data_IF_322621506209
#
_entry.id   IF_322621506209
#
_cell.length_a   1.000
_cell.length_b   1.000
_cell.length_c   1.000
_cell.angle_alpha   90.00
_cell.angle_beta   90.00
_cell.angle_gamma   90.00
#
_symmetry.space_group_name_H-M   'P 1'
#
loop_
_entity.id
_entity.type
_entity.pdbx_description
1 polymer ?
#
# COMPACT_ATOMS: atom_id res chain seq x y z
N UNK A 1 -1.70 51.12 -46.58
CA UNK A 1 -0.93 51.58 -45.05
C UNK A 1 -0.72 50.10 -43.80
N UNK A 2 0.30 49.67 -43.95
CA UNK A 2 0.28 48.69 -42.69
C UNK A 2 0.45 49.98 -40.93
N UNK A 3 -0.39 50.07 -40.56
CA UNK A 3 -0.67 50.34 -39.31
C UNK A 3 0.34 49.67 -38.56
N UNK A 4 2.25 49.76 -38.50
CA UNK A 4 2.98 49.03 -37.66
C UNK A 4 2.46 49.01 -35.95
N UNK A 5 2.02 47.53 -35.53
CA UNK A 5 1.80 47.39 -34.65
C UNK A 5 2.49 47.52 -33.07
N UNK A 6 3.37 48.60 -33.40
CA UNK A 6 4.30 48.72 -31.97
C UNK A 6 4.35 48.76 -31.44
N UNK A 7 2.58 49.16 -30.56
CA UNK A 7 2.18 48.66 -29.16
C UNK A 7 2.14 47.45 -28.56
N UNK A 8 1.76 46.59 -29.72
CA UNK A 8 2.04 45.02 -29.47
C UNK A 8 2.99 44.41 -29.25
N UNK A 9 4.30 44.99 -29.62
CA UNK A 9 5.53 44.76 -29.62
C UNK A 9 6.04 45.00 -28.42
N UNK A 10 6.22 46.06 -28.31
CA UNK A 10 6.05 46.81 -26.64
C UNK A 10 5.17 45.83 -25.55
N UNK A 11 4.33 46.02 -25.65
CA UNK A 11 3.45 44.94 -24.86
C UNK A 11 4.16 43.22 -24.52
N UNK A 12 4.26 43.15 -25.67
CA UNK A 12 5.14 41.46 -25.48
C UNK A 12 7.19 41.99 -24.62
N UNK A 13 7.04 42.93 -25.02
CA UNK A 13 9.06 42.80 -24.75
C UNK A 13 8.82 43.04 -22.98
N UNK A 14 7.86 43.85 -22.49
CA UNK A 14 7.73 44.27 -21.20
C UNK A 14 6.84 43.04 -20.56
N UNK A 15 6.21 42.13 -20.97
CA UNK A 15 6.16 40.65 -20.57
C UNK A 15 7.25 40.00 -20.59
N UNK A 16 7.84 40.04 -21.33
CA UNK A 16 9.19 38.67 -21.35
C UNK A 16 10.56 39.48 -20.72
N UNK A 17 10.15 41.08 -20.41
CA UNK A 17 10.99 41.18 -19.15
C UNK A 17 10.65 41.27 -17.59
N UNK A 18 9.28 41.64 -17.97
CA UNK A 18 8.90 40.74 -16.75
C UNK A 18 8.67 39.64 -15.88
N UNK A 19 9.00 38.73 -16.80
CA UNK A 19 8.88 37.39 -16.88
C UNK A 19 10.44 36.60 -16.40
N UNK A 20 11.37 37.46 -16.85
CA UNK A 20 13.09 37.22 -17.02
C UNK A 20 13.25 37.87 -15.00
N UNK A 21 12.84 38.86 -14.91
CA UNK A 21 13.00 39.61 -13.78
C UNK A 21 12.37 38.80 -12.56
N UNK A 22 11.27 38.57 -12.79
CA UNK A 22 9.77 38.04 -12.04
C UNK A 22 10.54 36.80 -11.80
N UNK A 23 10.97 35.65 -12.87
CA UNK A 23 11.20 34.68 -12.90
C UNK A 23 12.59 34.14 -12.03
N UNK A 24 13.59 35.15 -12.39
CA UNK A 24 15.13 35.13 -11.59
C UNK A 24 14.82 36.12 -10.42
N UNK A 25 14.10 36.89 -9.59
CA UNK A 25 13.78 37.34 -8.45
C UNK A 25 13.01 35.89 -7.79
N UNK A 26 12.03 34.99 -8.16
CA UNK A 26 11.44 33.77 -7.98
C UNK A 26 12.75 33.28 -7.36
N UNK A 27 13.62 32.49 -8.21
CA UNK A 27 15.11 31.61 -8.38
C UNK A 27 16.05 31.78 -7.34
N UNK A 28 16.19 33.30 -7.08
CA UNK A 28 17.06 33.60 -5.72
C UNK A 28 16.83 34.18 -5.06
N UNK A 29 15.53 34.53 -4.40
CA UNK A 29 14.69 34.47 -3.51
C UNK A 29 14.51 32.89 -2.81
N UNK A 30 14.11 31.93 -3.48
CA UNK A 30 13.56 30.48 -3.19
C UNK A 30 15.05 30.60 -1.67
N UNK A 31 14.49 30.47 -0.67
CA UNK A 31 15.26 30.54 0.65
C UNK A 31 15.83 28.94 0.14
N UNK A 32 17.09 28.69 0.74
CA UNK A 32 17.85 26.97 0.53
C UNK A 32 16.68 26.26 0.70
N UNK A 33 16.53 25.73 -0.60
CA UNK A 33 16.06 24.11 0.11
C UNK A 33 16.61 23.58 0.18
N UNK A 34 16.37 23.51 1.85
CA UNK A 34 17.25 22.19 2.55
C UNK A 34 16.89 21.40 2.20
N UNK A 35 17.91 20.49 0.96
CA UNK A 35 17.69 18.98 0.64
C UNK A 35 17.89 18.49 2.12
N UNK A 36 16.17 17.95 2.84
CA UNK A 36 17.15 17.45 4.09
C UNK A 36 17.68 16.62 3.23
N UNK A 37 18.35 15.79 3.79
CA UNK A 37 19.26 14.80 3.52
C UNK A 37 18.67 13.67 4.53
N UNK A 38 17.33 12.54 3.72
CA UNK A 38 16.82 11.38 4.34
C UNK A 38 18.32 10.66 4.52
N UNK A 39 18.63 10.16 5.87
CA UNK A 39 19.24 9.55 6.11
C UNK A 39 18.78 8.34 5.39
N UNK A 40 19.72 7.12 5.09
CA UNK A 40 19.76 5.96 4.15
C UNK A 40 19.54 5.04 5.32
N UNK A 41 18.59 4.65 5.60
CA UNK A 41 18.64 3.79 6.76
C UNK A 41 18.49 2.03 6.24
N UNK A 42 18.90 1.66 5.08
CA UNK A 42 19.10 0.11 4.96
C UNK A 42 20.46 -0.30 5.41
N UNK A 43 20.35 -1.16 5.79
CA UNK A 43 21.42 -2.31 6.17
C UNK A 43 21.88 -2.83 5.56
N UNK A 44 21.86 -3.02 3.82
CA UNK A 44 22.51 -2.89 3.09
C UNK A 44 22.01 -2.43 1.53
N UNK A 45 22.81 -1.48 1.37
CA UNK A 45 22.41 -0.80 -0.28
C UNK A 45 22.25 -0.62 -1.35
N UNK A 46 22.45 -1.95 -1.35
CA UNK A 46 22.44 -2.98 -2.84
C UNK A 46 20.85 -3.64 -2.91
N UNK A 47 20.61 -3.67 -2.34
CA UNK A 47 19.04 -4.04 -1.91
C UNK A 47 18.03 -3.15 -1.17
N UNK A 48 16.89 -3.35 -1.96
CA UNK A 48 15.73 -2.28 -1.67
C UNK A 48 15.42 -2.36 -0.02
N UNK A 49 14.67 -1.30 -0.10
CA UNK A 49 13.79 -1.44 1.68
C UNK A 49 13.21 -2.62 2.26
N UNK A 50 12.56 -3.43 0.86
CA UNK A 50 11.83 -5.09 0.91
C UNK A 50 12.57 -5.66 -0.23
N UNK A 51 12.78 -6.75 0.11
CA UNK A 51 12.71 -7.28 -0.82
C UNK A 51 12.83 -9.37 -0.40
N UNK A 52 12.64 -10.18 -1.73
CA UNK A 52 12.07 -11.29 -1.21
C UNK A 52 13.46 -12.45 -1.87
N UNK A 53 13.60 -13.59 -0.76
CA UNK A 53 14.35 -14.57 -0.95
C UNK A 53 13.57 -15.64 -0.77
N UNK A 54 14.39 -17.25 -1.33
CA UNK A 54 13.80 -18.38 -0.97
C UNK A 54 12.53 -18.75 -2.11
N UNK A 55 12.28 -18.15 -2.75
CA UNK A 55 10.51 -18.14 -3.44
C UNK A 55 10.38 -19.34 -4.08
N UNK A 56 9.48 -19.73 -3.34
CA UNK A 56 8.72 -21.45 -3.97
C UNK A 56 7.55 -20.81 -4.81
N UNK A 57 7.45 -21.66 -5.82
CA UNK A 57 6.11 -20.79 -6.41
C UNK A 57 4.68 -22.41 -6.64
N UNK A 58 3.96 -22.47 -5.66
CA UNK A 58 3.34 -23.66 -5.66
C UNK A 58 1.84 -23.67 -6.89
N UNK A 59 1.55 -22.44 -7.09
CA UNK A 59 0.72 -22.53 -8.29
C UNK A 59 0.98 -20.95 -9.18
N UNK A 60 1.02 -21.11 -10.22
CA UNK A 60 1.11 -20.32 -10.83
C UNK A 60 -0.25 -19.17 -11.04
N UNK A 61 -1.08 -20.16 -11.57
CA UNK A 61 -2.53 -20.21 -11.50
C UNK A 61 -3.43 -19.72 -10.51
N UNK A 62 -3.21 -19.95 -8.99
CA UNK A 62 -3.76 -19.61 -7.76
C UNK A 62 -2.92 -18.40 -6.92
N UNK A 63 -1.95 -17.51 -7.87
CA UNK A 63 -0.71 -17.03 -7.35
C UNK A 63 -0.34 -17.07 -5.58
N UNK A 64 -0.16 -18.64 -5.87
CA UNK A 64 0.58 -19.04 -4.53
C UNK A 64 1.89 -19.06 -4.75
N UNK A 65 2.67 -18.15 -4.22
CA UNK A 65 3.96 -18.17 -4.17
C UNK A 65 4.40 -17.93 -2.85
N UNK A 66 5.15 -18.65 -2.48
CA UNK A 66 6.05 -18.76 -0.90
C UNK A 66 7.42 -17.78 -0.48
N UNK A 67 7.44 -16.79 -0.31
CA UNK A 67 8.69 -16.34 -0.54
C UNK A 67 9.42 -16.06 1.42
N UNK A 68 10.49 -15.47 1.58
CA UNK A 68 10.89 -15.33 2.47
C UNK A 68 10.96 -13.48 2.63
N UNK A 69 10.48 -12.84 3.33
CA UNK A 69 10.25 -10.92 3.07
C UNK A 69 11.64 -10.98 4.35
N UNK A 70 12.44 -9.26 3.36
CA UNK A 70 13.31 -9.09 4.27
C UNK A 70 13.36 -7.86 4.21
N UNK A 71 13.07 -7.36 5.47
CA UNK A 71 13.05 -5.73 5.70
C UNK A 71 14.61 -5.47 6.00
N UNK A 72 14.64 -4.82 5.14
CA UNK A 72 16.24 -4.15 5.07
C UNK A 72 16.20 -2.48 5.45
N UNK A 73 15.83 -2.25 6.84
CA UNK A 73 15.91 -1.62 7.53
C UNK A 73 16.15 -1.91 8.94
N UNK A 74 17.21 -0.89 9.16
CA UNK A 74 18.36 -1.16 10.74
C UNK A 74 17.70 -0.47 11.93
N UNK A 75 16.50 -1.59 12.46
CA UNK A 75 15.63 -0.90 13.17
C UNK A 75 15.04 -1.96 13.86
N UNK A 76 15.11 -2.25 14.85
CA UNK A 76 14.14 -3.52 15.95
C UNK A 76 13.16 -3.92 15.88
N UNK A 77 12.16 -2.60 15.73
CA UNK A 77 10.57 -2.94 15.31
C UNK A 77 10.53 -3.36 13.58
N UNK A 78 11.34 -3.13 12.98
CA UNK A 78 11.52 -3.81 11.44
C UNK A 78 11.84 -5.27 11.59
N UNK A 79 13.11 -5.64 12.08
CA UNK A 79 13.56 -7.16 12.62
C UNK A 79 12.30 -7.97 13.43
N UNK A 80 11.69 -7.66 14.15
CA UNK A 80 10.63 -7.94 15.05
C UNK A 80 9.78 -8.68 13.87
N UNK A 81 9.30 -7.33 13.29
CA UNK A 81 8.47 -7.78 11.93
C UNK A 81 8.70 -8.97 10.87
N UNK A 82 9.71 -8.31 10.24
CA UNK A 82 9.88 -9.67 9.73
C UNK A 82 10.70 -10.96 10.03
N UNK A 83 10.59 -10.97 11.18
CA UNK A 83 10.94 -12.76 11.89
C UNK A 83 9.31 -12.73 12.05
N UNK A 84 8.31 -12.54 12.73
CA UNK A 84 6.58 -12.34 12.94
C UNK A 84 6.20 -12.72 11.56
N UNK A 85 6.06 -11.75 10.21
CA UNK A 85 5.84 -12.48 8.72
C UNK A 85 6.41 -13.42 8.54
N UNK A 86 7.70 -13.74 8.09
CA UNK A 86 8.54 -15.02 7.58
C UNK A 86 8.05 -16.15 8.42
N UNK A 87 7.55 -15.95 9.98
CA UNK A 87 7.01 -17.28 10.69
C UNK A 87 5.33 -17.87 10.08
N UNK A 88 4.89 -16.90 9.78
CA UNK A 88 3.61 -16.74 9.54
C UNK A 88 3.85 -17.27 8.06
N UNK A 89 4.85 -16.91 7.16
CA UNK A 89 4.40 -17.39 5.76
C UNK A 89 4.74 -18.84 5.61
N UNK A 90 6.07 -19.57 7.07
CA UNK A 90 5.83 -20.86 7.09
C UNK A 90 4.63 -21.73 7.40
N UNK A 91 3.79 -20.99 8.42
CA UNK A 91 2.80 -21.40 8.51
C UNK A 91 2.06 -21.73 7.70
N UNK A 92 1.26 -20.73 6.65
CA UNK A 92 0.65 -20.54 5.53
C UNK A 92 1.45 -21.68 4.21
N UNK A 93 2.23 -22.22 3.72
CA UNK A 93 3.27 -22.38 3.29
C UNK A 93 2.83 -24.25 3.70
N UNK A 94 2.78 -24.70 5.20
CA UNK A 94 2.56 -25.73 5.79
C UNK A 94 1.15 -26.08 6.19
N UNK A 95 0.35 -25.57 5.36
CA UNK A 95 -1.07 -25.74 5.41
C UNK A 95 -1.48 -26.10 4.32
N UNK A 96 -0.58 -26.10 3.00
CA UNK A 96 -1.13 -26.45 1.81
C UNK A 96 -2.08 -28.01 1.73
N UNK A 97 -2.98 -28.25 1.07
CA UNK A 97 -3.17 -29.39 1.25
C UNK A 97 -4.08 -29.35 -0.77
N UNK A 98 -3.54 -30.86 -0.61
CA UNK A 98 -3.71 -30.91 -2.42
C UNK A 98 -5.19 -31.88 -2.75
N UNK A 99 -5.55 -31.96 -4.01
CA UNK A 99 -6.15 -33.01 -4.42
C UNK A 99 -6.61 -34.49 -3.65
N UNK A 100 -5.43 -34.78 -3.98
CA UNK A 100 -5.14 -36.20 -3.77
C UNK A 100 -5.01 -36.53 -2.37
N UNK A 101 -5.36 -35.78 -1.15
CA UNK A 101 -5.21 -35.70 -0.54
C UNK A 101 -6.90 -35.90 0.42
N UNK A 102 -7.73 -35.23 -0.24
CA UNK A 102 -9.29 -35.13 0.03
C UNK A 102 -9.88 -36.16 -1.02
N UNK A 103 -11.13 -36.29 -0.42
CA UNK A 103 -12.56 -37.23 -1.49
C UNK A 103 -12.99 -35.79 -1.79
N UNK A 104 -12.95 -35.07 -2.73
CA UNK A 104 -14.15 -33.92 -3.69
C UNK A 104 -14.63 -34.75 -4.80
N UNK A 105 -16.09 -33.80 -4.88
CA UNK A 105 -16.34 -34.33 -6.69
C UNK A 105 -15.89 -33.13 -7.17
N UNK A 106 -15.46 -33.48 -8.49
CA UNK A 106 -14.97 -32.50 -9.24
C UNK A 106 -16.36 -31.37 -9.90
N UNK A 107 -17.20 -31.74 -9.90
CA UNK A 107 -18.12 -30.74 -10.02
C UNK A 107 -18.45 -29.43 -9.16
N UNK A 108 -17.79 -29.59 -7.68
CA UNK A 108 -18.17 -29.00 -6.73
C UNK A 108 -16.66 -27.87 -7.11
N UNK A 109 -15.73 -28.06 -8.21
CA UNK A 109 -14.36 -27.21 -7.74
C UNK A 109 -14.91 -25.81 -9.11
N UNK A 110 -14.99 -24.86 -8.34
CA UNK A 110 -15.49 -23.34 -8.69
C UNK A 110 -14.27 -22.35 -9.17
N UNK A 111 -13.25 -23.03 -9.57
CA UNK A 111 -12.07 -22.47 -10.58
C UNK A 111 -11.37 -23.37 -11.68
N UNK A 112 -11.21 -22.82 -12.76
CA UNK A 112 -10.66 -22.82 -13.71
C UNK A 112 -9.13 -23.56 -13.36
N UNK A 113 -8.76 -24.60 -13.44
CA UNK A 113 -7.33 -25.42 -12.84
C UNK A 113 -6.65 -25.55 -14.23
N UNK A 114 -5.62 -25.71 -14.56
CA UNK A 114 -4.87 -26.61 -14.93
C UNK A 114 -4.74 -27.62 -14.83
N UNK A 115 -4.49 -29.25 -15.48
CA UNK A 115 -4.46 -30.31 -14.97
C UNK A 115 -3.33 -30.47 -14.23
N UNK A 116 -2.17 -29.58 -14.16
CA UNK A 116 -1.09 -29.78 -12.99
C UNK A 116 -1.20 -28.85 -11.93
N UNK A 117 -2.19 -28.12 -11.74
CA UNK A 117 -2.70 -27.73 -10.40
C UNK A 117 -3.27 -28.89 -9.22
N UNK A 118 -2.27 -29.21 -8.76
CA UNK A 118 -2.53 -30.04 -7.43
C UNK A 118 -3.43 -29.39 -6.01
N UNK A 119 -3.35 -28.15 -6.07
CA UNK A 119 -4.14 -27.65 -4.77
C UNK A 119 -5.43 -27.61 -4.24
N UNK A 120 -5.84 -28.25 -3.72
CA UNK A 120 -7.09 -27.99 -3.00
C UNK A 120 -7.50 -26.58 -2.11
N UNK A 121 -7.00 -26.45 -0.87
CA UNK A 121 -6.96 -25.32 -0.06
C UNK A 121 -5.71 -25.48 0.33
N UNK A 122 -4.94 -24.15 0.59
CA UNK A 122 -4.03 -22.87 1.33
C UNK A 122 -4.02 -21.75 1.74
N UNK A 123 -3.56 -21.85 2.82
CA UNK A 123 -3.12 -20.20 3.10
C UNK A 123 -2.65 -19.46 2.42
N UNK A 124 -2.27 -17.94 2.26
CA UNK A 124 -1.78 -17.18 1.49
C UNK A 124 -1.28 -15.97 2.41
N UNK A 125 -0.39 -15.30 2.27
CA UNK A 125 0.41 -13.83 2.61
C UNK A 125 0.76 -13.71 1.56
N UNK A 126 0.25 -11.96 0.77
CA UNK A 126 0.63 -10.89 -0.05
C UNK A 126 0.75 -10.02 0.61
N UNK A 127 2.33 -9.46 -0.31
CA UNK A 127 2.45 -8.39 0.53
C UNK A 127 2.76 -6.82 -0.81
N UNK A 128 1.79 -6.18 -0.08
CA UNK A 128 1.76 -4.58 -1.49
C UNK A 128 2.64 -3.42 -0.31
N UNK A 129 3.55 -3.00 -1.70
CA UNK A 129 4.94 -2.41 -0.97
C UNK A 129 4.77 -1.21 -1.49
N UNK A 130 4.40 0.11 -0.69
CA UNK A 130 4.06 1.23 -1.43
C UNK A 130 5.10 2.64 -0.80
N UNK A 131 6.68 2.56 -1.67
CA UNK A 131 7.58 3.37 -1.15
C UNK A 131 7.21 5.06 -1.57
N UNK A 132 7.46 5.81 -0.54
CA UNK A 132 7.36 6.66 -1.01
C UNK A 132 8.75 7.67 -0.50
N UNK A 133 8.88 8.89 -0.53
CA UNK A 133 9.61 9.78 -0.30
C UNK A 133 10.45 9.37 1.14
N UNK A 134 9.71 10.10 2.15
CA UNK A 134 9.69 9.89 3.66
C UNK A 134 9.37 8.28 4.38
N UNK A 135 8.11 7.55 3.27
CA UNK A 135 7.76 6.75 4.08
C UNK A 135 7.83 5.35 3.21
N UNK A 136 7.72 4.32 3.92
CA UNK A 136 7.77 2.55 3.47
C UNK A 136 6.53 2.16 4.24
N UNK A 137 5.68 2.20 3.06
CA UNK A 137 4.38 0.93 3.65
C UNK A 137 4.24 -0.52 3.21
N UNK A 138 4.06 -1.42 3.88
CA UNK A 138 3.92 -2.79 3.91
C UNK A 138 2.53 -2.99 4.01
N UNK A 139 1.61 -3.37 3.33
CA UNK A 139 0.11 -3.88 3.24
C UNK A 139 0.45 -5.16 3.29
N UNK A 140 -0.28 -6.29 4.31
CA UNK A 140 -0.21 -7.42 4.83
C UNK A 140 -1.36 -8.09 4.06
N UNK A 141 -1.72 -8.82 3.04
CA UNK A 141 -3.03 -9.67 2.97
C UNK A 141 -2.98 -10.74 3.09
N UNK A 142 -3.93 -11.42 3.98
CA UNK A 142 -3.68 -12.88 4.65
C UNK A 142 -4.95 -12.95 4.15
N UNK A 143 -5.18 -14.43 3.60
CA UNK A 143 -6.09 -15.24 3.10
C UNK A 143 -6.35 -16.77 3.55
N UNK A 144 -7.30 -17.51 3.41
CA UNK A 144 -7.44 -18.42 3.23
C UNK A 144 -8.27 -19.04 0.98
N UNK A 145 -7.33 -19.61 0.86
CA UNK A 145 -7.82 -20.15 -0.90
C UNK A 145 -8.67 -21.93 -0.29
N UNK A 146 -9.69 -22.10 -1.23
CA UNK A 146 -10.11 -22.91 -1.28
C UNK A 146 -11.14 -22.76 -2.27
N UNK A 147 -10.57 -24.16 -3.44
CA UNK A 147 -10.93 -24.38 -4.80
C UNK A 147 -12.51 -24.81 -4.61
N UNK A 148 -12.95 -25.18 -3.61
CA UNK A 148 -14.50 -25.54 -3.83
C UNK A 148 -15.40 -24.11 -3.41
N UNK A 149 -15.00 -23.32 -3.15
CA UNK A 149 -15.46 -22.18 -2.25
C UNK A 149 -14.82 -20.50 -3.34
N UNK A 150 -16.24 -19.72 -3.39
CA UNK A 150 -15.79 -18.35 -3.92
C UNK A 150 -15.08 -17.59 -2.87
N UNK A 151 -15.24 -17.78 -1.76
CA UNK A 151 -15.84 -17.04 -0.51
C UNK A 151 -14.12 -16.43 -0.09
N UNK A 152 -14.02 -15.42 -0.38
CA UNK A 152 -12.67 -14.81 -0.21
C UNK A 152 -12.93 -13.92 0.91
N UNK A 153 -12.59 -14.39 2.11
CA UNK A 153 -12.33 -13.61 3.52
C UNK A 153 -10.68 -13.63 3.41
N UNK A 154 -10.47 -12.51 3.65
CA UNK A 154 -9.10 -11.77 3.50
C UNK A 154 -8.89 -11.05 4.88
N UNK A 155 -7.66 -11.11 5.60
CA UNK A 155 -7.25 -10.17 6.36
C UNK A 155 -6.48 -8.99 5.73
N UNK A 156 -6.25 -7.51 5.91
CA UNK A 156 -5.13 -6.80 5.54
C UNK A 156 -4.90 -5.95 6.30
N UNK A 157 -3.74 -5.48 6.73
CA UNK A 157 -2.38 -4.81 7.73
C UNK A 157 -1.81 -3.94 7.09
N UNK A 158 -1.61 -2.99 7.62
CA UNK A 158 -0.73 -2.06 7.10
C UNK A 158 0.35 -1.79 7.98
N UNK A 159 1.95 -2.21 7.73
CA UNK A 159 3.00 -1.09 8.41
C UNK A 159 3.47 -0.02 7.77
N UNK A 160 3.23 0.85 8.63
CA UNK A 160 3.96 2.59 7.93
C UNK A 160 5.64 2.65 8.80
N UNK A 161 6.75 2.48 7.77
CA UNK A 161 7.79 2.92 8.18
C UNK A 161 7.75 4.47 7.89
N UNK A 162 8.95 5.31 9.34
CA UNK A 162 9.50 6.43 8.88
C UNK A 162 10.45 6.14 8.32
N UNK A 163 10.82 6.49 7.20
CA UNK A 163 12.31 6.86 6.54
C UNK A 163 13.04 7.51 7.24
N UNK A 164 13.34 8.35 8.32
CA UNK A 164 13.76 8.97 9.17
C UNK A 164 14.69 8.30 10.31
N UNK A 165 13.98 7.25 10.46
CA UNK A 165 14.75 6.16 12.16
C UNK A 165 14.24 5.23 11.86
N UNK A 166 13.20 4.79 11.17
CA UNK A 166 13.16 3.40 10.27
C UNK A 166 11.95 2.58 11.73
N UNK A 167 10.96 3.25 12.08
CA UNK A 167 10.40 2.67 13.43
C UNK A 167 8.52 2.60 12.46
N UNK A 168 7.88 1.98 12.83
CA UNK A 168 6.45 1.50 12.90
C UNK A 168 5.91 2.52 13.49
N UNK A 169 5.05 3.36 12.89
CA UNK A 169 4.43 4.49 12.93
C UNK A 169 3.12 3.87 13.18
N UNK A 170 2.85 4.84 14.31
CA UNK A 170 1.27 4.26 15.11
C UNK A 170 0.22 4.98 14.50
N UNK A 171 -1.54 4.73 14.55
CA UNK A 171 -2.22 5.63 14.24
C UNK A 171 -2.23 7.03 14.19
N UNK A 172 -1.76 7.61 15.50
CA UNK A 172 -1.92 8.58 15.85
C UNK A 172 -0.42 9.42 15.05
N UNK A 173 0.50 9.03 15.05
CA UNK A 173 1.89 9.21 13.78
C UNK A 173 1.33 9.86 12.61
N UNK A 174 0.47 8.67 12.15
CA UNK A 174 -0.01 8.71 10.64
C UNK A 174 -0.75 9.98 10.81
N UNK A 175 -1.71 10.20 11.88
CA UNK A 175 -2.62 11.36 11.52
C UNK A 175 -1.71 12.54 11.96
N UNK A 176 -1.18 12.55 12.51
CA UNK A 176 0.02 13.60 12.79
C UNK A 176 0.80 13.94 11.71
N UNK A 177 1.03 13.00 11.19
CA UNK A 177 1.95 13.30 9.74
C UNK A 177 1.00 14.08 8.74
N UNK A 178 -0.27 13.02 8.16
CA UNK A 178 -0.98 13.72 6.87
C UNK A 178 -1.90 14.99 7.68
N UNK A 179 -1.78 15.35 8.93
CA UNK A 179 -2.52 16.70 9.84
C UNK A 179 -4.31 16.59 9.90
N UNK A 180 -4.49 14.73 10.27
CA UNK A 180 -5.70 14.56 10.14
C UNK A 180 -6.23 14.82 11.09
N UNK A 181 -7.37 14.83 11.63
CA UNK A 181 -8.41 15.16 12.60
C UNK A 181 -9.36 13.71 12.77
N UNK A 182 -9.54 13.29 14.21
CA UNK A 182 -10.47 12.70 14.57
C UNK A 182 -11.48 13.07 13.83
N UNK A 183 -12.09 14.07 13.46
CA UNK A 183 -13.68 14.59 13.18
C UNK A 183 -13.21 13.89 11.50
N UNK A 184 -12.30 14.21 10.73
CA UNK A 184 -11.97 13.90 9.54
C UNK A 184 -12.19 12.11 9.00
N UNK A 185 -11.67 11.70 9.81
CA UNK A 185 -12.06 10.13 10.10
C UNK A 185 -13.55 10.15 10.43
N UNK A 186 -14.57 10.67 11.46
CA UNK A 186 -15.93 10.39 11.50
C UNK A 186 -16.83 10.94 10.56
N UNK A 187 -16.30 11.86 9.88
CA UNK A 187 -16.80 12.86 8.56
C UNK A 187 -16.47 11.23 7.24
N UNK A 188 -15.61 10.87 7.28
CA UNK A 188 -15.22 9.99 6.17
C UNK A 188 -16.34 8.57 6.53
N UNK A 189 -16.31 7.95 7.78
CA UNK A 189 -16.97 6.72 7.63
C UNK A 189 -18.34 7.53 7.70
N UNK A 190 -18.87 8.05 8.49
CA UNK A 190 -20.36 8.97 7.74
C UNK A 190 -20.83 8.74 6.33
N UNK A 191 -19.79 9.27 5.74
CA UNK A 191 -19.85 9.70 3.75
C UNK A 191 -19.90 8.42 3.30
N UNK A 192 -18.86 7.34 3.73
CA UNK A 192 -18.67 6.08 3.09
C UNK A 192 -20.35 5.17 3.55
N UNK A 193 -20.67 5.74 4.81
CA UNK A 193 -21.73 4.37 4.98
C UNK A 193 -23.44 5.25 4.51
N UNK A 194 -23.40 6.65 4.01
CA UNK A 194 -24.43 7.30 3.77
C UNK A 194 -25.51 6.83 2.40
N UNK A 195 -24.88 5.88 1.80
CA UNK A 195 -25.86 5.43 1.22
C UNK A 195 -25.72 4.30 0.98
N UNK A 196 -25.49 3.32 2.42
CA UNK A 196 -24.89 1.86 1.90
C UNK A 196 -26.12 1.41 3.34
N UNK A 197 -26.71 0.03 2.60
CA UNK A 197 -27.96 -0.18 3.12
C UNK A 197 -27.32 -1.72 3.80
N UNK A 198 -27.19 -2.36 5.35
CA UNK A 198 -26.93 -3.43 6.05
C UNK A 198 -25.28 -3.41 6.11
N UNK A 199 -24.35 -2.35 5.99
CA UNK A 199 -23.69 -2.09 6.48
C UNK A 199 -22.73 -1.71 7.04
N UNK A 200 -21.78 -1.94 8.06
CA UNK A 200 -21.18 -1.45 8.86
C UNK A 200 -19.61 -1.53 8.78
N UNK A 201 -18.80 -0.49 9.42
CA UNK A 201 -17.30 -0.83 9.35
C UNK A 201 -16.93 -1.15 10.85
N UNK A 202 -16.31 -2.72 10.63
CA UNK A 202 -16.15 -3.44 11.78
C UNK A 202 -14.47 -2.87 12.45
N UNK A 203 -13.50 -2.33 11.95
CA UNK A 203 -12.22 -1.71 12.17
C UNK A 203 -11.99 -0.82 11.22
N UNK A 204 -10.82 -0.14 10.87
CA UNK A 204 -9.94 0.77 9.98
C UNK A 204 -8.47 0.94 10.45
N UNK A 205 -7.66 1.10 9.73
CA UNK A 205 -6.31 1.17 9.64
C UNK A 205 -5.79 1.95 8.76
N UNK A 206 -5.04 3.00 9.35
CA UNK A 206 -4.68 4.02 8.85
C UNK A 206 -2.97 3.89 7.83
N UNK A 207 -2.87 4.55 6.85
CA UNK A 207 -1.25 4.17 6.03
C UNK A 207 -0.96 5.25 5.24
N UNK A 208 0.42 5.57 4.58
CA UNK A 208 1.13 5.99 4.15
C UNK A 208 1.17 5.60 2.45
N UNK A 209 0.18 6.23 1.57
CA UNK A 209 0.26 5.84 0.21
C UNK A 209 1.80 6.38 -0.03
N UNK A 210 1.75 5.88 -1.81
CA UNK A 210 3.15 6.34 -2.41
C UNK A 210 3.58 7.44 -2.31
N UNK A 211 2.38 8.85 -2.26
CA UNK A 211 2.62 9.59 -2.87
C UNK A 211 2.31 10.79 -1.23
N UNK A 212 2.38 9.92 -0.45
CA UNK A 212 2.19 10.50 1.18
C UNK A 212 1.16 11.25 1.74
N UNK A 213 0.30 10.50 0.88
CA UNK A 213 -1.20 10.64 1.57
C UNK A 213 -1.87 9.51 2.56
N UNK A 214 -2.46 10.45 3.41
CA UNK A 214 -3.07 8.74 4.90
C UNK A 214 -4.16 8.57 4.02
N UNK A 215 -4.00 7.32 4.59
CA UNK A 215 -5.39 6.44 3.47
C UNK A 215 -6.28 5.71 4.55
N UNK A 216 -7.55 5.60 4.60
CA UNK A 216 -7.74 4.67 5.35
C UNK A 216 -8.00 3.05 5.10
N UNK A 217 -8.27 2.39 5.46
CA UNK A 217 -8.59 0.71 4.89
C UNK A 217 -9.56 0.69 6.09
N UNK A 218 -10.72 0.29 5.78
CA UNK A 218 -11.90 -0.46 6.46
C UNK A 218 -11.96 -1.86 5.99
N UNK A 219 -12.73 -2.61 7.32
CA UNK A 219 -13.35 -4.18 6.90
C UNK A 219 -14.95 -4.00 7.38
N UNK A 220 -15.30 -4.01 6.24
CA UNK A 220 -16.73 -3.70 6.47
C UNK A 220 -17.44 -5.01 6.23
N UNK A 221 -18.31 -5.00 7.26
CA UNK A 221 -19.40 -6.16 6.70
C UNK A 221 -20.66 -5.42 5.78
N UNK A 222 -21.07 -6.40 4.97
CA UNK A 222 -22.50 -5.27 4.06
C UNK A 222 -23.69 -7.28 3.90
N UNK A 223 -24.19 -6.87 5.26
CA UNK A 223 -25.09 -8.17 5.15
C UNK A 223 -24.11 -9.46 5.33
N UNK A 224 -24.03 -10.53 4.77
CA UNK A 224 -23.37 -11.91 4.94
C UNK A 224 -21.99 -11.71 4.60
N UNK A 225 -21.57 -10.47 3.80
CA UNK A 225 -20.42 -10.38 2.78
C UNK A 225 -19.52 -9.20 4.09
N UNK A 226 -18.30 -10.12 4.09
CA UNK A 226 -16.80 -9.14 4.76
C UNK A 226 -16.22 -9.08 3.93
N UNK A 227 -15.67 -7.71 3.65
CA UNK A 227 -14.61 -7.15 2.61
C UNK A 227 -13.92 -6.00 3.22
N UNK A 228 -12.42 -5.64 2.49
CA UNK A 228 -11.91 -4.51 2.47
C UNK A 228 -11.96 -3.82 1.82
N UNK A 229 -11.83 -2.36 2.32
CA UNK A 229 -12.32 -1.07 1.42
C UNK A 229 -11.52 -0.20 1.85
N UNK A 230 -10.68 0.65 0.93
CA UNK A 230 -9.86 1.85 0.85
C UNK A 230 -10.52 3.15 0.16
N UNK A 231 -10.35 4.07 1.35
CA UNK A 231 -11.13 5.29 0.86
C UNK A 231 -9.56 6.31 1.22
N UNK A 232 -10.22 7.59 0.89
CA UNK A 232 -9.82 8.62 0.99
C UNK A 232 -10.03 9.52 1.97
N UNK A 233 -9.02 9.76 3.21
CA UNK A 233 -9.21 10.99 4.18
C UNK A 233 -9.54 12.39 3.48
N UNK A 234 -10.31 13.13 3.17
CA UNK A 234 -10.43 14.24 3.47
C UNK A 234 -9.95 15.81 4.37
#
# INVERSE_FOLDING_TARGET
MQEKNYLSVIIFVLIVFALLIGGNYLIRNKGSISTTKINDIRLDKNNDYVYFSDSDTVSEELDLVYNTIHLNIDNKDAKKLEEELNKEMVSAKNSIKTLDEVSIDKNDIVYELDDDNNVYEADYIKYDILESTNYLTIGVVKGHLNITSDVDNNTLKYYTFKKSDGHIMSMDEIKSAGKIKNSDILDTEKSYLEDKIDTEIKAYELYMDKYENVRMNMLVNSGDITYNDTVKIN
#
